data_IF_676476869968
#
_entry.id   IF_676476869968
#
_cell.length_a   1.000
_cell.length_b   1.000
_cell.length_c   1.000
_cell.angle_alpha   90.00
_cell.angle_beta   90.00
_cell.angle_gamma   90.00
#
_symmetry.space_group_name_H-M   'P 1'
#
loop_
_entity.id
_entity.type
_entity.pdbx_description
1 polymer ?
#
# COMPACT_ATOMS: atom_id res chain seq x y z
N UNK A 1 -46.56 -7.92 -14.54
CA UNK A 1 -45.97 -7.33 -15.52
C UNK A 1 -45.13 -6.17 -14.81
N UNK A 2 -43.84 -5.95 -14.36
CA UNK A 2 -42.71 -5.44 -14.27
C UNK A 2 -41.61 -5.93 -14.10
N UNK A 3 -40.79 -6.35 -14.85
CA UNK A 3 -39.71 -6.93 -14.72
C UNK A 3 -38.90 -6.98 -13.44
N UNK A 4 -37.45 -8.20 -12.92
CA UNK A 4 -36.47 -8.58 -12.25
C UNK A 4 -35.47 -8.73 -12.98
N UNK A 5 -34.35 -7.23 -13.79
CA UNK A 5 -33.45 -7.70 -14.07
C UNK A 5 -32.53 -6.31 -14.06
N UNK A 6 -32.28 -5.58 -12.80
CA UNK A 6 -31.17 -4.53 -12.81
C UNK A 6 -29.97 -5.17 -11.83
N UNK A 7 -29.26 -6.35 -12.53
CA UNK A 7 -27.87 -6.46 -11.90
C UNK A 7 -27.06 -5.64 -13.02
N UNK A 8 -27.06 -4.67 -13.02
CA UNK A 8 -26.16 -4.10 -13.33
C UNK A 8 -24.46 -4.71 -12.95
N UNK A 9 -23.78 -5.26 -14.10
CA UNK A 9 -22.89 -6.41 -13.66
C UNK A 9 -21.70 -5.45 -13.34
N UNK A 10 -21.19 -5.50 -11.89
CA UNK A 10 -20.26 -4.64 -11.88
C UNK A 10 -18.85 -4.41 -12.61
N UNK A 11 -18.72 -4.19 -13.43
CA UNK A 11 -17.52 -3.79 -13.87
C UNK A 11 -16.37 -3.57 -12.96
N UNK A 12 -15.57 -4.62 -12.31
CA UNK A 12 -14.25 -3.69 -11.64
C UNK A 12 -13.87 -3.04 -12.31
N UNK A 13 -13.44 -2.00 -11.81
CA UNK A 13 -12.23 -1.09 -12.77
C UNK A 13 -10.94 -1.73 -12.77
N UNK A 14 -10.61 -1.80 -14.19
CA UNK A 14 -9.02 -2.53 -13.86
C UNK A 14 -7.77 -1.63 -13.97
N UNK A 15 -8.33 -0.36 -13.16
CA UNK A 15 -7.30 0.16 -13.31
C UNK A 15 -7.83 1.53 -11.99
N UNK A 16 -7.31 2.50 -11.42
CA UNK A 16 -7.95 3.29 -10.40
C UNK A 16 -6.46 3.97 -9.88
N UNK A 17 -6.76 5.29 -9.71
CA UNK A 17 -6.10 6.66 -9.45
C UNK A 17 -6.82 6.93 -8.21
N UNK A 18 -6.06 7.34 -6.90
CA UNK A 18 -6.54 8.00 -5.47
C UNK A 18 -5.22 8.47 -4.93
N UNK A 19 -6.00 9.72 -4.78
CA UNK A 19 -5.12 10.97 -4.08
C UNK A 19 -5.24 10.31 -2.55
N UNK A 20 -4.23 10.56 -1.74
CA UNK A 20 -4.76 10.49 -0.19
C UNK A 20 -4.99 11.85 0.22
N UNK A 21 -6.56 12.40 1.06
CA UNK A 21 -6.57 12.99 1.62
C UNK A 21 -6.07 13.19 2.82
N UNK A 22 -4.86 12.71 3.86
CA UNK A 22 -4.43 12.94 4.64
C UNK A 22 -3.19 11.91 4.16
N UNK A 23 -2.01 12.05 4.72
CA UNK A 23 -0.61 11.30 4.80
C UNK A 23 -0.98 10.10 5.75
N UNK A 24 -2.00 8.70 5.23
CA UNK A 24 -2.25 7.51 6.57
C UNK A 24 -1.30 6.18 5.43
N UNK A 25 -0.25 5.55 6.12
CA UNK A 25 0.36 4.88 6.12
C UNK A 25 -1.01 3.42 5.58
N UNK A 26 -2.09 3.61 6.99
CA UNK A 26 -2.69 2.39 7.02
C UNK A 26 -3.54 2.44 5.63
N UNK A 27 -4.35 3.62 5.46
CA UNK A 27 -5.23 3.84 3.84
C UNK A 27 -4.28 3.57 2.58
N UNK A 28 -2.90 3.69 2.49
CA UNK A 28 -1.94 3.20 1.52
C UNK A 28 -2.44 1.19 1.26
N UNK A 29 -1.71 1.02 2.99
CA UNK A 29 -1.53 -0.49 2.69
C UNK A 29 -2.38 -1.22 2.15
N UNK A 30 -3.85 -0.76 2.90
CA UNK A 30 -5.12 -1.61 2.57
C UNK A 30 -5.27 -1.06 0.80
N UNK A 31 -5.17 0.13 0.59
CA UNK A 31 -5.63 -0.23 -0.87
C UNK A 31 -4.43 -0.63 -1.53
N UNK A 32 -3.08 -1.14 -1.91
CA UNK A 32 -2.19 -1.83 -2.17
C UNK A 32 -2.85 -3.12 -1.81
N UNK A 33 -3.53 -3.40 -0.62
CA UNK A 33 -3.71 -4.67 -0.44
C UNK A 33 -4.75 -5.48 -1.42
N UNK A 34 -5.79 -4.34 -2.01
CA UNK A 34 -7.01 -4.81 -2.25
C UNK A 34 -7.11 -4.69 -3.90
N UNK A 35 -5.96 -4.00 -3.83
CA UNK A 35 -4.95 -3.95 -5.67
C UNK A 35 -4.37 -5.31 -6.02
N UNK A 36 -3.83 -6.24 -4.78
CA UNK A 36 -3.20 -6.81 -5.27
C UNK A 36 -4.18 -8.21 -5.68
N UNK A 37 -5.28 -8.49 -4.04
CA UNK A 37 -6.02 -9.21 -4.62
C UNK A 37 -7.39 -9.22 -5.02
N UNK A 38 -7.47 -7.92 -5.78
CA UNK A 38 -8.33 -7.96 -7.18
C UNK A 38 -7.73 -7.85 -8.68
N UNK A 39 -6.55 -7.92 -8.49
CA UNK A 39 -5.33 -8.11 -9.84
C UNK A 39 -5.69 -6.69 -10.38
N UNK A 40 -5.43 -5.71 -9.82
CA UNK A 40 -5.52 -4.15 -10.41
C UNK A 40 -4.58 -3.48 -10.75
N UNK A 41 -4.63 -2.50 -11.17
CA UNK A 41 -3.67 -1.46 -11.65
C UNK A 41 -3.60 -0.52 -10.87
N UNK A 42 -3.45 -0.10 -9.70
CA UNK A 42 -3.28 1.16 -8.75
C UNK A 42 -2.71 2.36 -9.09
N UNK A 43 -2.70 3.53 -8.84
CA UNK A 43 -2.02 4.35 -8.60
C UNK A 43 -2.49 5.25 -7.07
N UNK A 44 -1.25 5.34 -6.63
CA UNK A 44 -1.74 6.04 -4.84
C UNK A 44 -0.81 7.43 -4.87
N UNK A 45 -1.37 8.51 -4.65
CA UNK A 45 -0.87 10.02 -5.09
C UNK A 45 -0.65 10.71 -3.64
N UNK A 46 0.38 10.74 -2.85
CA UNK A 46 0.54 10.71 -1.51
C UNK A 46 1.32 12.14 -1.09
N UNK A 47 0.19 13.61 -0.72
CA UNK A 47 0.71 14.44 -0.68
C UNK A 47 2.03 14.89 0.24
N UNK A 48 1.96 13.93 1.43
CA UNK A 48 3.35 13.83 2.34
C UNK A 48 3.76 12.37 2.74
N UNK A 49 5.16 12.39 2.74
CA UNK A 49 5.40 11.15 3.27
C UNK A 49 5.15 10.37 4.70
N UNK A 50 4.42 9.04 4.00
CA UNK A 50 4.23 8.51 5.42
C UNK A 50 5.29 7.15 5.47
N UNK A 51 5.10 6.31 6.47
CA UNK A 51 5.78 5.51 7.14
C UNK A 51 5.81 4.04 5.45
N UNK A 52 6.60 3.34 4.95
CA UNK A 52 6.89 3.43 4.42
C UNK A 52 7.39 1.46 4.10
N UNK A 53 7.47 0.77 5.54
CA UNK A 53 6.92 -0.65 5.21
C UNK A 53 6.44 -1.85 4.49
N UNK A 54 5.19 -1.32 4.24
CA UNK A 54 4.66 -2.09 3.07
C UNK A 54 5.24 -1.83 1.48
N UNK A 55 5.76 -0.47 1.14
CA UNK A 55 6.07 -0.77 -0.54
C UNK A 55 7.61 -1.55 -0.18
N UNK A 56 8.56 -1.27 1.13
CA UNK A 56 9.37 -1.98 1.35
C UNK A 56 9.22 -4.01 1.01
N UNK A 57 8.11 -3.81 1.87
CA UNK A 57 7.61 -5.54 1.95
C UNK A 57 7.32 -5.97 0.05
N UNK A 58 6.51 -5.28 -0.29
CA UNK A 58 6.12 -5.65 -1.71
C UNK A 58 7.50 -5.49 -2.37
N UNK A 59 8.17 -4.86 -2.68
CA UNK A 59 9.48 -4.83 -3.67
C UNK A 59 10.41 -5.66 -3.66
N UNK A 60 10.47 -5.90 -1.85
CA UNK A 60 11.39 -7.36 -1.52
C UNK A 60 10.57 -8.45 -1.95
N UNK A 61 9.31 -8.88 -2.22
CA UNK A 61 8.58 -9.73 -2.90
C UNK A 61 8.43 -9.71 -4.04
N UNK A 62 9.16 -8.82 -5.15
CA UNK A 62 9.49 -9.03 -6.59
C UNK A 62 7.85 -8.71 -7.01
N UNK A 63 6.83 -7.97 -6.50
CA UNK A 63 6.02 -6.92 -6.76
C UNK A 63 6.40 -6.22 -7.55
N UNK A 64 5.59 -6.05 -9.21
CA UNK A 64 5.72 -4.48 -9.67
C UNK A 64 5.34 -3.66 -8.83
N UNK A 65 5.82 -2.88 -8.70
CA UNK A 65 5.67 -1.42 -7.59
C UNK A 65 6.91 -0.89 -8.13
N UNK A 66 6.23 0.44 -8.51
CA UNK A 66 6.86 1.51 -8.52
C UNK A 66 6.81 3.26 -7.95
N UNK A 67 7.82 3.50 -7.42
CA UNK A 67 7.91 4.96 -6.70
C UNK A 67 8.52 5.92 -7.25
N UNK A 68 7.63 7.24 -7.74
CA UNK A 68 8.30 8.32 -8.17
C UNK A 68 7.73 9.18 -7.66
N UNK A 69 8.73 10.68 -7.71
CA UNK A 69 8.41 11.69 -7.03
C UNK A 69 8.26 12.91 -8.64
N UNK A 70 6.94 13.62 -8.07
CA UNK A 70 6.72 14.33 -9.27
C UNK A 70 5.85 15.57 -8.78
N UNK A 71 6.56 16.72 -8.88
CA UNK A 71 5.43 17.86 -8.56
C UNK A 71 5.67 18.14 -7.07
N UNK A 72 6.47 17.95 -5.98
CA UNK A 72 6.32 17.90 -4.56
C UNK A 72 5.70 16.67 -4.24
N UNK A 73 4.79 15.56 -5.13
CA UNK A 73 4.12 14.77 -4.48
C UNK A 73 4.71 13.31 -4.56
N UNK A 74 4.02 12.19 -4.24
CA UNK A 74 5.02 10.84 -4.15
C UNK A 74 4.42 9.93 -4.76
N UNK A 75 4.19 9.48 -5.76
CA UNK A 75 3.40 8.62 -6.54
C UNK A 75 3.82 6.97 -7.12
N UNK A 76 2.87 6.13 -6.09
CA UNK A 76 2.91 5.02 -5.98
C UNK A 76 1.98 3.98 -6.96
N UNK A 77 3.02 3.28 -7.57
CA UNK A 77 2.33 2.53 -9.00
C UNK A 77 2.29 1.29 -8.63
N UNK A 78 1.57 0.50 -8.63
CA UNK A 78 1.28 -0.59 -8.45
C UNK A 78 0.75 -2.06 -9.38
N UNK A 79 1.29 -3.14 -10.04
CA UNK A 79 0.21 -3.97 -10.90
C UNK A 79 0.42 -5.03 -10.19
N UNK A 80 -1.25 -5.26 -10.02
CA UNK A 80 -1.69 -6.44 -8.99
C UNK A 80 -1.80 -7.41 -9.76
N UNK A 81 -1.84 -7.62 -11.15
CA UNK A 81 -1.68 -8.39 -11.78
C UNK A 81 -0.26 -9.34 -11.88
N UNK A 82 0.55 -9.23 -11.54
CA UNK A 82 2.01 -9.64 -10.99
C UNK A 82 2.07 -10.53 -10.08
N UNK A 83 2.08 -12.15 -10.22
CA UNK A 83 2.31 -12.77 -9.21
C UNK A 83 3.43 -12.65 -7.85
N UNK A 84 3.16 -12.75 -6.68
CA UNK A 84 4.10 -12.51 -5.48
C UNK A 84 4.67 -13.75 -5.41
N UNK A 85 5.88 -13.48 -5.38
CA UNK A 85 7.35 -14.86 -5.13
C UNK A 85 7.16 -14.43 -3.54
N UNK A 86 7.43 -16.19 -3.40
CA UNK A 86 7.73 -16.77 -2.02
C UNK A 86 9.06 -16.50 -1.35
N UNK A 87 9.36 -15.80 -0.27
CA UNK A 87 10.55 -15.04 0.49
C UNK A 87 10.66 -15.66 1.67
N UNK A 88 12.32 -16.07 2.14
CA UNK A 88 12.38 -15.60 4.05
C UNK A 88 12.73 -14.44 4.43
N UNK A 89 11.80 -14.07 4.98
CA UNK A 89 11.52 -12.56 5.25
C UNK A 89 12.80 -12.60 6.88
N UNK A 90 13.50 -11.58 6.89
CA UNK A 90 13.90 -11.89 8.55
C UNK A 90 13.11 -10.44 8.88
N UNK A 91 12.33 -10.43 10.00
CA UNK A 91 11.53 -8.97 10.67
C UNK A 91 12.87 -8.43 11.40
N UNK A 92 13.04 -7.34 11.78
CA UNK A 92 14.16 -6.59 12.90
C UNK A 92 12.78 -6.42 13.91
N UNK A 93 13.88 -6.36 15.22
CA UNK A 93 12.72 -6.31 16.29
C UNK A 93 12.16 -4.64 16.43
N UNK A 94 10.68 -4.39 17.08
CA UNK A 94 9.93 -3.20 17.13
C UNK A 94 10.83 -2.42 17.78
N UNK A 95 11.08 -1.64 17.32
CA UNK A 95 11.33 0.01 17.56
C UNK A 95 10.59 0.73 18.80
N UNK A 96 9.47 0.77 18.47
CA UNK A 96 8.33 1.31 19.29
C UNK A 96 8.46 0.77 20.93
N UNK A 97 8.37 -0.74 20.68
CA UNK A 97 8.79 -1.97 22.05
C UNK A 97 10.58 -1.19 22.37
N UNK A 98 11.43 -1.09 21.58
CA UNK A 98 12.64 -0.39 22.27
C UNK A 98 12.85 0.58 22.48
N UNK A 99 11.86 1.84 22.35
CA UNK A 99 12.08 3.01 22.74
C UNK A 99 11.79 3.57 24.51
N UNK A 100 11.63 2.12 25.51
CA UNK A 100 11.04 2.49 26.72
C UNK A 100 12.44 2.41 27.42
N UNK A 101 13.23 1.32 26.74
CA UNK A 101 14.18 1.10 27.14
C UNK A 101 15.46 2.07 27.02
N UNK A 102 15.26 2.50 25.78
CA UNK A 102 16.17 3.81 25.41
C UNK A 102 15.96 4.51 26.28
N UNK A 103 14.71 5.11 26.51
CA UNK A 103 14.48 6.30 27.36
C UNK A 103 14.85 6.07 28.76
N UNK A 104 14.62 4.60 29.09
CA UNK A 104 14.91 4.81 30.87
C UNK A 104 16.36 4.63 30.71
N UNK A 105 17.04 4.20 29.92
CA UNK A 105 18.71 4.19 30.50
C UNK A 105 19.40 5.76 29.86
N UNK A 106 18.96 6.75 29.01
CA UNK A 106 19.35 7.70 29.04
C UNK A 106 18.94 8.83 29.82
N UNK A 107 17.78 8.29 30.91
CA UNK A 107 17.47 9.32 32.32
C UNK A 107 18.30 8.84 33.02
N UNK A 108 19.09 7.77 32.82
CA UNK A 108 19.95 7.64 34.37
C UNK A 108 21.40 8.44 33.92
#
# INVERSE_FOLDING_TARGET
>A
MENPNQNSSIKIKKEFSYRLPIPSAQLKSSLLLAALNGKTKIEIIEPELSRDHTEKMLKYLECDIKIEYKDSLRRIYLNGEVPIKEKRVFIPGDFSAASFFIALTASI
#
